data_IF_047649187584
#
_entry.id   IF_047649187584
#
_cell.length_a   1.000
_cell.length_b   1.000
_cell.length_c   1.000
_cell.angle_alpha   90.00
_cell.angle_beta   90.00
_cell.angle_gamma   90.00
#
_symmetry.space_group_name_H-M   'P 1'
#
loop_
_entity.id
_entity.type
_entity.pdbx_description
1 polymer ?
#
# COMPACT_ATOMS: atom_id res chain seq x y z
N UNK A 1 -20.14 14.59 3.07
CA UNK A 1 -19.75 14.07 1.68
C UNK A 1 -18.60 12.45 1.55
N UNK A 2 -18.81 10.80 1.66
CA UNK A 2 -17.68 10.52 1.89
C UNK A 2 -17.03 10.24 0.24
N UNK A 3 -15.75 10.37 0.40
CA UNK A 3 -14.58 10.73 -0.17
C UNK A 3 -14.56 8.85 -0.93
N UNK A 4 -14.84 8.71 -2.04
CA UNK A 4 -14.40 7.09 -2.33
C UNK A 4 -12.96 7.22 -2.35
N UNK A 5 -12.22 6.31 -1.62
CA UNK A 5 -10.56 6.64 -1.57
C UNK A 5 -10.53 4.94 -2.76
N UNK A 6 -9.65 5.93 -2.93
CA UNK A 6 -9.28 4.49 -4.42
C UNK A 6 -7.45 4.23 -3.96
N UNK A 7 -7.35 2.81 -4.39
CA UNK A 7 -5.41 2.92 -4.24
C UNK A 7 -4.65 3.66 -4.36
N UNK A 8 -3.75 4.26 -4.49
CA UNK A 8 -2.52 4.86 -4.40
C UNK A 8 -0.92 4.68 -4.28
N UNK A 9 -0.37 5.06 -5.06
CA UNK A 9 1.23 5.36 -4.74
C UNK A 9 0.95 6.21 -3.97
N UNK A 10 2.06 6.38 -2.94
CA UNK A 10 2.95 7.36 -1.57
C UNK A 10 4.23 7.76 -2.40
N UNK A 11 4.75 8.65 -3.28
CA UNK A 11 6.29 8.92 -2.68
C UNK A 11 6.83 9.88 -1.76
N UNK A 12 8.01 9.36 -1.53
CA UNK A 12 8.16 10.01 0.11
C UNK A 12 9.80 10.23 -0.52
N UNK A 13 9.90 11.47 0.08
CA UNK A 13 11.51 12.53 -0.43
C UNK A 13 12.16 11.45 0.33
N UNK A 14 13.41 11.16 -0.37
CA UNK A 14 14.72 10.76 0.35
C UNK A 14 15.83 11.57 0.72
N UNK A 15 16.28 11.80 1.91
CA UNK A 15 17.13 13.08 2.30
C UNK A 15 18.60 12.22 2.12
N UNK A 16 19.32 12.17 1.00
CA UNK A 16 20.48 11.78 1.14
C UNK A 16 21.85 12.83 1.57
N UNK A 17 22.93 12.31 1.99
CA UNK A 17 23.94 12.41 2.56
C UNK A 17 25.17 11.42 2.42
N UNK A 18 26.20 12.10 2.99
CA UNK A 18 27.59 11.40 3.31
C UNK A 18 27.15 10.13 4.27
N UNK A 19 26.24 10.10 4.92
CA UNK A 19 26.57 8.42 5.39
C UNK A 19 25.34 8.08 5.12
N UNK A 20 24.77 8.38 4.31
CA UNK A 20 23.66 6.96 3.42
C UNK A 20 21.94 8.15 3.10
N UNK A 21 21.20 7.59 3.80
CA UNK A 21 20.03 8.29 3.50
C UNK A 21 18.83 8.67 4.57
N UNK A 22 18.34 9.65 4.94
CA UNK A 22 16.71 9.50 5.66
C UNK A 22 15.53 9.73 5.01
N UNK A 23 14.91 9.36 5.43
CA UNK A 23 13.20 8.84 4.66
C UNK A 23 12.05 8.99 6.22
N UNK A 24 11.55 9.54 5.62
CA UNK A 24 10.21 9.18 6.40
C UNK A 24 9.37 8.01 5.97
N UNK A 25 8.53 7.09 6.47
CA UNK A 25 7.85 6.24 6.23
C UNK A 25 6.52 6.38 6.04
N UNK A 26 6.01 6.88 7.01
CA UNK A 26 4.77 7.06 7.48
C UNK A 26 4.55 8.47 8.11
N UNK A 27 3.45 9.30 7.76
CA UNK A 27 3.37 10.52 8.50
C UNK A 27 1.69 10.68 8.25
N UNK A 28 1.46 10.24 10.06
CA UNK A 28 -0.26 10.47 10.54
C UNK A 28 -1.14 11.57 10.04
N UNK A 29 -0.18 13.12 10.11
CA UNK A 29 -0.80 14.43 10.21
C UNK A 29 -1.03 14.22 8.34
N UNK A 30 -0.32 13.46 7.55
CA UNK A 30 -0.93 13.67 5.75
C UNK A 30 -2.05 12.32 5.93
N UNK A 31 -1.53 11.55 6.24
CA UNK A 31 -2.50 10.37 5.74
C UNK A 31 -3.76 10.08 6.44
N UNK A 32 -3.93 10.89 7.39
CA UNK A 32 -5.00 10.92 8.32
C UNK A 32 -5.84 9.57 8.50
N UNK A 33 -4.91 8.73 8.76
CA UNK A 33 -5.45 7.34 9.10
C UNK A 33 -4.35 7.24 10.80
N UNK A 34 -5.08 6.24 11.30
CA UNK A 34 -4.35 5.40 12.43
C UNK A 34 -3.97 4.51 12.48
N UNK A 35 -2.93 4.21 12.85
CA UNK A 35 -1.96 2.68 12.38
C UNK A 35 -2.65 2.37 13.73
N UNK A 36 -2.86 0.99 13.62
CA UNK A 36 -3.27 -0.34 14.55
C UNK A 36 -1.93 -1.15 14.97
N UNK A 37 -1.14 -1.68 13.56
CA UNK A 37 -0.11 -2.44 14.18
C UNK A 37 0.70 -2.22 12.65
N UNK A 38 2.31 -2.55 13.03
CA UNK A 38 3.28 -2.39 11.87
C UNK A 38 3.72 -3.84 11.75
N UNK A 39 3.91 -4.52 10.64
CA UNK A 39 4.59 -5.94 10.72
C UNK A 39 5.86 -5.50 9.48
N UNK A 40 6.56 -6.08 9.61
CA UNK A 40 7.97 -6.51 8.46
C UNK A 40 7.43 -7.71 7.87
N UNK A 41 7.42 -7.72 6.21
CA UNK A 41 7.84 -9.15 5.46
C UNK A 41 8.84 -9.13 4.71
N UNK A 42 9.54 -9.98 4.75
CA UNK A 42 10.75 -9.99 3.67
C UNK A 42 10.20 -11.22 2.63
N UNK A 43 10.69 -11.41 1.55
CA UNK A 43 10.25 -11.77 0.42
C UNK A 43 11.05 -12.13 -0.90
N UNK A 44 11.52 -13.56 -1.39
CA UNK A 44 12.66 -13.64 -2.00
C UNK A 44 12.08 -13.51 -3.00
N UNK A 45 13.46 -13.25 -4.19
CA UNK A 45 12.82 -12.90 -5.88
C UNK A 45 12.47 -13.91 -6.13
N UNK A 46 11.03 -13.33 -7.29
CA UNK A 46 9.97 -14.50 -7.70
C UNK A 46 8.94 -14.93 -7.12
N UNK A 47 8.48 -14.85 -5.55
CA UNK A 47 7.68 -14.85 -4.36
C UNK A 47 6.07 -14.00 -5.39
N UNK A 48 5.36 -14.94 -5.03
CA UNK A 48 4.04 -14.30 -5.41
C UNK A 48 3.32 -14.33 -4.19
N UNK A 49 2.32 -13.04 -3.54
CA UNK A 49 2.37 -13.80 -2.30
C UNK A 49 0.55 -13.05 -2.73
N UNK A 50 -0.43 -13.79 -2.47
CA UNK A 50 -1.82 -13.15 -2.24
C UNK A 50 -2.68 -14.10 -3.46
N UNK A 51 -3.77 -13.59 -3.93
CA UNK A 51 -4.33 -11.59 -3.62
C UNK A 51 -4.91 -12.35 -2.01
N UNK A 52 -5.05 -11.45 -1.28
CA UNK A 52 -5.58 -11.43 -0.03
C UNK A 52 -6.43 -10.33 -0.35
N UNK A 53 -7.64 -10.85 0.72
CA UNK A 53 -8.97 -9.89 1.16
C UNK A 53 -9.16 -10.63 2.37
N UNK A 54 -9.55 -9.41 3.29
CA UNK A 54 -9.64 -9.74 5.08
C UNK A 54 -11.60 -9.40 4.96
N UNK A 55 -12.30 -10.67 5.01
CA UNK A 55 -13.96 -10.27 4.80
C UNK A 55 -14.45 -9.66 6.09
N UNK A 56 -14.06 -10.49 7.28
CA UNK A 56 -14.10 -9.88 8.18
C UNK A 56 -12.85 -8.67 9.00
N UNK A 57 -13.59 -7.31 9.74
CA UNK A 57 -12.23 -6.75 9.99
C UNK A 57 -11.49 -5.86 9.02
N UNK A 58 -12.09 -5.66 8.06
CA UNK A 58 -11.40 -5.02 6.76
C UNK A 58 -10.37 -4.19 7.32
N UNK A 59 -9.06 -4.38 6.37
CA UNK A 59 -8.08 -3.31 6.90
C UNK A 59 -8.28 -2.77 5.80
N UNK A 60 -7.42 -1.33 6.25
CA UNK A 60 -6.67 -0.23 5.53
C UNK A 60 -5.34 -0.36 5.14
N UNK A 61 -4.58 -0.78 4.45
CA UNK A 61 -2.89 -0.79 4.68
C UNK A 61 -2.51 -0.10 3.37
N UNK A 62 -0.95 0.49 4.14
CA UNK A 62 0.21 1.57 3.47
C UNK A 62 1.12 0.03 3.70
N UNK A 63 1.45 0.21 2.79
CA UNK A 63 2.67 -0.86 1.89
C UNK A 63 4.06 -0.13 1.94
N UNK A 64 5.13 -0.14 2.77
CA UNK A 64 6.29 0.28 2.12
C UNK A 64 7.21 -0.39 1.83
N UNK A 65 7.39 -0.16 0.69
CA UNK A 65 9.37 -0.80 0.15
C UNK A 65 10.30 -0.33 0.77
N UNK A 66 10.66 -1.27 1.94
CA UNK A 66 12.27 -0.75 2.35
C UNK A 66 13.19 -0.95 1.27
N UNK A 67 13.34 -2.10 0.61
CA UNK A 67 14.06 -2.96 0.06
C UNK A 67 13.94 -3.48 -1.51
N UNK A 68 14.18 -3.04 -2.02
CA UNK A 68 13.99 -3.76 -3.50
C UNK A 68 12.65 -3.17 -4.40
N UNK A 69 11.67 -4.53 -4.78
CA UNK A 69 10.40 -3.66 -5.60
C UNK A 69 9.86 -4.65 -5.91
N UNK A 70 8.52 -4.01 -5.68
CA UNK A 70 7.36 -4.93 -5.60
C UNK A 70 6.37 -4.55 -7.03
N UNK A 71 5.37 -5.63 -7.68
CA UNK A 71 4.58 -5.10 -8.11
C UNK A 71 3.06 -5.47 -7.58
N UNK A 72 2.41 -4.49 -6.77
CA UNK A 72 1.23 -5.16 -5.88
C UNK A 72 0.29 -4.82 -7.22
N UNK A 73 -0.79 -5.48 -6.74
CA UNK A 73 -1.96 -5.65 -8.10
C UNK A 73 -3.42 -5.76 -6.85
N UNK A 74 -3.98 -4.96 -7.35
CA UNK A 74 -5.15 -4.17 -6.61
C UNK A 74 -6.41 -4.36 -7.02
N UNK A 75 -7.40 -5.22 -6.59
CA UNK A 75 -9.13 -5.60 -7.57
C UNK A 75 -10.09 -4.86 -6.44
N UNK A 76 -10.58 -4.11 -6.46
CA UNK A 76 -11.68 -3.74 -6.09
C UNK A 76 -13.15 -4.15 -6.01
N UNK A 77 -13.15 -5.00 -4.60
CA UNK A 77 -14.34 -5.76 -4.08
C UNK A 77 -15.48 -5.37 -3.09
N UNK A 78 -15.75 -3.70 -3.45
CA UNK A 78 -16.77 -3.10 -3.18
C UNK A 78 -17.97 -3.26 -3.82
N UNK A 79 -18.74 -3.99 -2.98
CA UNK A 79 -20.41 -4.06 -3.49
C UNK A 79 -21.00 -2.96 -4.05
N UNK A 80 -21.65 -2.92 -4.57
CA UNK A 80 -22.65 -1.62 -5.45
C UNK A 80 -21.46 -0.44 -5.63
N UNK A 81 -20.17 -0.91 -6.18
CA UNK A 81 -19.16 0.07 -6.89
C UNK A 81 -19.65 0.08 -8.32
N UNK A 82 -19.56 1.10 -9.38
CA UNK A 82 -19.50 0.86 -10.13
C UNK A 82 -18.13 0.49 -11.09
N UNK A 83 -17.12 0.20 -9.82
CA UNK A 83 -15.79 0.08 -10.39
C UNK A 83 -15.40 -1.33 -9.71
N UNK A 84 -16.83 -2.16 -9.59
CA UNK A 84 -16.79 -3.46 -8.60
C UNK A 84 -15.56 -4.48 -9.97
N UNK A 85 -14.75 -5.38 -9.45
CA UNK A 85 -13.86 -6.06 -10.24
C UNK A 85 -12.52 -5.17 -10.90
N UNK A 86 -12.14 -3.37 -10.67
CA UNK A 86 -11.44 -2.98 -11.48
C UNK A 86 -10.40 -3.26 -11.11
N UNK A 87 -9.41 -3.37 -11.80
CA UNK A 87 -7.64 -4.31 -11.39
C UNK A 87 -6.86 -2.55 -11.60
N UNK A 88 -6.02 -2.49 -10.54
CA UNK A 88 -4.92 -1.35 -10.60
C UNK A 88 -3.73 -2.41 -10.61
N UNK A 89 -2.61 -1.86 -10.84
CA UNK A 89 -1.16 -2.34 -11.03
C UNK A 89 -0.40 -1.10 -10.73
N UNK A 90 0.55 -1.71 -9.61
CA UNK A 90 1.19 -0.79 -8.91
C UNK A 90 2.97 -1.08 -9.07
N UNK A 91 3.77 -0.48 -9.65
CA UNK A 91 5.38 -0.48 -9.21
C UNK A 91 5.52 -0.27 -8.03
N UNK A 92 5.94 -0.72 -6.95
CA UNK A 92 6.50 0.08 -6.07
C UNK A 92 7.96 -0.12 -5.58
N UNK A 93 8.31 0.72 -5.82
CA UNK A 93 10.22 1.09 -5.81
C UNK A 93 10.43 0.95 -4.49
N UNK A 94 11.87 1.08 -3.70
CA UNK A 94 12.63 1.23 -2.60
C UNK A 94 12.17 2.85 -2.41
N UNK A 95 11.49 2.81 -1.05
CA UNK A 95 11.32 4.04 -0.23
C UNK A 95 9.56 4.60 -1.10
N UNK A 96 8.61 4.32 -1.66
CA UNK A 96 7.98 4.41 -2.34
C UNK A 96 6.57 3.37 -0.93
N UNK A 97 5.24 3.68 -1.08
CA UNK A 97 4.44 3.75 -0.78
C UNK A 97 2.73 3.01 -1.32
N UNK A 98 2.27 2.00 -1.07
CA UNK A 98 0.95 2.02 -1.40
C UNK A 98 -0.25 2.20 -0.73
N UNK A 99 -0.96 2.69 -0.52
CA UNK A 99 -2.42 3.29 0.18
C UNK A 99 -3.56 2.11 -0.17
N UNK A 100 -3.42 1.11 -0.12
CA UNK A 100 -4.63 0.14 0.03
C UNK A 100 -6.16 0.71 1.19
N UNK A 101 -7.40 0.66 0.31
CA UNK A 101 -8.42 1.18 0.93
C UNK A 101 -8.88 -0.08 1.56
N UNK A 102 -9.76 -0.50 2.39
CA UNK A 102 -10.33 -1.80 2.65
C UNK A 102 -11.73 -1.40 1.40
N UNK A 103 -11.96 -2.69 1.38
CA UNK A 103 -12.80 -3.27 -0.01
C UNK A 103 -12.06 -3.48 -0.87
N UNK A 104 -10.67 -3.45 -0.64
CA UNK A 104 -9.77 -4.42 -1.95
C UNK A 104 -9.16 -5.22 -1.88
N UNK A 105 -8.89 -6.34 -2.39
CA UNK A 105 -7.82 -7.27 -2.43
C UNK A 105 -6.87 -6.75 -2.86
N UNK A 106 -5.20 -7.62 -2.65
CA UNK A 106 -4.50 -7.34 -3.32
C UNK A 106 -3.06 -8.36 -3.22
N UNK A 107 -2.24 -8.75 -3.98
CA UNK A 107 -1.17 -8.78 -4.04
C UNK A 107 -0.02 -8.40 -4.79
#
# INVERSE_FOLDING_TARGET
MKKILKPYLIKKKRFVDKRGFFQELFLQKENKIKIKFTALANSRKNVIRGMHFQFKNKQTKIISVISGKILDVVVNLKKNSKDLGKIYYFTVNEGDSIFIPNHYAHG
#
